data_IF_552946116998
#
_entry.id   IF_552946116998
#
_cell.length_a   1.000
_cell.length_b   1.000
_cell.length_c   1.000
_cell.angle_alpha   90.00
_cell.angle_beta   90.00
_cell.angle_gamma   90.00
#
_symmetry.space_group_name_H-M   'P 1'
#
loop_
_entity.id
_entity.type
_entity.pdbx_description
1 polymer ?
#
# COMPACT_ATOMS: atom_id res chain seq x y z
N UNK A 1 0.34 13.81 13.19
CA UNK A 1 0.81 13.40 12.16
C UNK A 1 0.90 11.90 12.18
N UNK A 2 0.67 11.50 10.75
CA UNK A 2 1.25 10.01 10.30
C UNK A 2 2.54 9.33 10.28
N UNK A 3 2.90 8.36 10.67
CA UNK A 3 4.07 8.27 10.76
C UNK A 3 4.25 6.59 9.82
N UNK A 4 5.24 6.25 8.92
CA UNK A 4 4.72 5.28 8.24
C UNK A 4 6.33 4.37 8.50
N UNK A 5 6.45 3.61 9.31
CA UNK A 5 7.78 2.85 9.26
C UNK A 5 7.80 1.96 8.28
N UNK A 6 9.28 2.08 8.12
CA UNK A 6 9.80 0.99 6.94
C UNK A 6 10.75 0.15 6.71
N UNK A 7 10.70 -0.51 6.58
CA UNK A 7 11.88 -1.70 6.30
C UNK A 7 12.16 -1.90 4.96
N UNK A 8 13.47 -2.79 4.69
CA UNK A 8 13.89 -3.48 3.37
C UNK A 8 13.94 -5.22 3.86
N UNK A 9 13.46 -6.14 2.90
CA UNK A 9 13.11 -7.12 3.09
C UNK A 9 13.17 -8.00 1.48
N UNK A 10 14.02 -8.95 1.47
CA UNK A 10 14.18 -9.49 0.28
C UNK A 10 14.09 -8.47 -1.25
N UNK A 11 14.78 -6.95 -0.84
CA UNK A 11 14.72 -6.44 -1.71
C UNK A 11 13.56 -5.61 -2.08
N UNK A 12 12.34 -5.61 -1.17
CA UNK A 12 11.29 -5.22 -1.26
C UNK A 12 11.52 -3.79 -0.30
N UNK A 13 10.39 -3.05 -0.64
CA UNK A 13 10.83 -1.60 0.68
C UNK A 13 9.26 -2.30 1.23
N UNK A 14 9.30 -2.37 2.65
CA UNK A 14 7.65 -2.52 3.43
C UNK A 14 7.83 -1.45 4.23
N UNK A 15 6.05 -0.85 3.76
CA UNK A 15 6.01 0.22 4.41
C UNK A 15 4.67 0.15 5.73
N UNK A 16 5.24 -0.23 6.86
CA UNK A 16 4.14 -0.31 7.59
C UNK A 16 2.52 0.63 7.80
N UNK A 17 1.66 0.05 8.00
CA UNK A 17 0.10 1.12 7.23
C UNK A 17 -0.48 0.67 8.77
N UNK A 18 -1.20 1.68 9.82
CA UNK A 18 -2.00 1.35 10.66
C UNK A 18 -2.88 1.94 11.11
N UNK A 19 -3.92 1.44 11.86
CA UNK A 19 -5.00 2.23 12.70
C UNK A 19 -6.25 2.53 11.89
N UNK A 20 -6.80 3.67 11.89
CA UNK A 20 -8.47 3.57 10.80
C UNK A 20 -8.01 4.61 10.12
N UNK A 21 -8.01 4.61 8.38
CA UNK A 21 -7.36 5.22 7.62
C UNK A 21 -9.18 5.32 7.35
N UNK A 22 -9.62 6.57 7.80
CA UNK A 22 -10.92 7.33 7.15
C UNK A 22 -10.89 8.97 6.64
N UNK A 23 -11.54 9.09 6.57
CA UNK A 23 -11.85 10.51 5.88
C UNK A 23 -10.74 11.60 6.39
N UNK A 24 -10.71 11.74 7.70
CA UNK A 24 -10.30 12.53 8.48
C UNK A 24 -8.45 12.41 8.20
N UNK A 25 -8.16 11.17 8.48
CA UNK A 25 -6.63 10.46 8.23
C UNK A 25 -5.97 10.48 6.65
N UNK A 26 -7.14 10.47 5.63
CA UNK A 26 -6.58 10.63 4.50
C UNK A 26 -5.59 11.40 3.83
N UNK A 27 -5.45 12.77 4.37
CA UNK A 27 -5.02 13.74 3.87
C UNK A 27 -3.81 13.23 4.55
N UNK A 28 -3.59 12.89 5.54
CA UNK A 28 -2.15 12.73 6.86
C UNK A 28 -1.53 11.46 5.88
N UNK A 29 -2.03 10.71 5.39
CA UNK A 29 -1.77 9.53 4.51
C UNK A 29 -0.88 9.39 3.41
N UNK A 30 -1.63 10.93 2.52
CA UNK A 30 -1.01 11.14 1.26
C UNK A 30 0.17 11.95 1.22
N UNK A 31 0.35 12.61 2.30
CA UNK A 31 1.41 13.88 3.03
C UNK A 31 2.50 12.28 3.09
N UNK A 32 2.44 11.37 3.81
CA UNK A 32 3.07 10.49 4.56
C UNK A 32 3.85 9.20 3.16
N UNK A 33 3.01 8.65 2.79
CA UNK A 33 3.27 8.04 1.38
C UNK A 33 3.70 9.13 0.60
N UNK A 34 3.84 10.70 0.31
CA UNK A 34 4.14 10.83 -0.75
C UNK A 34 6.05 10.63 -1.06
N UNK A 35 6.51 11.09 0.15
CA UNK A 35 8.07 10.71 -0.37
C UNK A 35 8.82 9.51 -0.70
N UNK A 36 7.73 8.22 -0.59
CA UNK A 36 7.88 7.28 -0.48
C UNK A 36 7.46 6.76 -2.42
N UNK A 37 6.63 7.16 -2.45
CA UNK A 37 6.19 6.94 -3.98
C UNK A 37 7.10 7.59 -4.84
N UNK A 38 7.95 9.08 -4.56
CA UNK A 38 9.22 9.36 -5.33
C UNK A 38 10.16 8.34 -5.92
N UNK A 39 10.59 7.50 -4.81
CA UNK A 39 11.27 6.71 -4.71
C UNK A 39 10.77 5.21 -5.31
N UNK A 40 9.43 5.08 -5.68
CA UNK A 40 8.72 4.00 -6.39
C UNK A 40 9.19 4.09 -7.93
N UNK A 41 10.09 3.91 -8.58
CA UNK A 41 10.22 4.22 -10.18
C UNK A 41 10.75 3.14 -10.30
N UNK A 42 11.24 2.84 -11.79
CA UNK A 42 11.54 2.15 -12.77
C UNK A 42 12.93 1.56 -12.43
N UNK A 43 13.16 0.12 -11.69
CA UNK A 43 14.49 -0.35 -11.37
C UNK A 43 14.60 -0.30 -9.61
N UNK A 44 13.73 0.70 -9.16
CA UNK A 44 14.20 0.63 -7.64
C UNK A 44 13.05 -0.46 -6.90
N UNK A 45 13.51 -0.31 -5.67
CA UNK A 45 12.56 -1.55 -4.97
C UNK A 45 11.48 -1.27 -5.15
N UNK A 46 10.86 -2.31 -5.51
CA UNK A 46 8.83 -2.79 -4.71
C UNK A 46 8.25 -2.40 -3.81
N UNK A 47 7.43 -1.05 -3.71
CA UNK A 47 6.96 -0.77 -2.72
C UNK A 47 5.69 -1.38 -2.44
N UNK A 48 5.87 -2.03 -0.70
CA UNK A 48 4.94 -2.73 -0.66
C UNK A 48 4.50 -2.67 0.62
N UNK A 49 3.28 -2.13 1.08
CA UNK A 49 2.15 -1.70 1.85
C UNK A 49 1.90 -2.79 2.86
N UNK A 50 2.36 -2.76 3.98
CA UNK A 50 1.94 -3.54 4.99
C UNK A 50 0.68 -3.37 5.99
N UNK A 51 -0.17 -4.14 5.50
CA UNK A 51 -1.82 -3.41 6.01
C UNK A 51 -2.32 -4.18 7.18
N UNK A 52 -1.16 -5.00 7.84
CA UNK A 52 -1.59 -5.96 8.68
C UNK A 52 -2.42 -5.12 9.71
N UNK A 53 -1.87 -4.51 10.39
CA UNK A 53 -2.99 -3.22 11.14
C UNK A 53 -3.37 -2.32 10.96
N UNK A 54 -3.85 -2.30 9.80
CA UNK A 54 -5.17 -1.33 9.12
C UNK A 54 -6.43 -1.71 9.60
N UNK A 55 -7.55 -1.64 10.39
CA UNK A 55 -8.38 -1.52 11.06
C UNK A 55 -10.09 -1.78 9.95
N UNK A 56 -9.26 -0.38 9.62
CA UNK A 56 -11.02 0.13 8.69
C UNK A 56 -10.07 1.12 7.68
N UNK A 57 -10.26 1.49 6.38
CA UNK A 57 -10.36 2.53 5.81
C UNK A 57 -11.84 2.81 5.07
N UNK A 58 -11.51 4.33 4.26
CA UNK A 58 -13.23 4.74 4.34
C UNK A 58 -12.69 5.08 2.31
N UNK A 59 -13.65 5.58 1.87
CA UNK A 59 -13.63 5.86 0.40
C UNK A 59 -12.49 6.60 0.06
N UNK A 60 -12.46 7.54 1.10
CA UNK A 60 -11.23 8.60 1.00
C UNK A 60 -9.92 8.13 0.88
N UNK A 61 -9.76 7.45 1.86
CA UNK A 61 -8.48 6.13 1.97
C UNK A 61 -8.48 5.89 0.81
N UNK A 62 -8.92 5.01 0.19
CA UNK A 62 -8.81 3.98 -1.34
C UNK A 62 -8.84 4.63 -2.14
N UNK A 63 -9.53 6.42 -2.33
CA UNK A 63 -9.07 6.89 -3.53
C UNK A 63 -7.44 7.26 -2.86
N UNK A 64 -6.27 7.57 -1.79
CA UNK A 64 -5.05 7.76 -1.86
C UNK A 64 -4.42 6.22 -2.18
N UNK A 65 -5.17 4.87 -1.92
CA UNK A 65 -4.55 4.18 -2.89
C UNK A 65 -4.22 4.03 -4.37
N UNK A 66 -5.72 4.73 -4.79
CA UNK A 66 -5.94 4.46 -6.14
C UNK A 66 -4.90 5.50 -6.95
N UNK A 67 -4.59 6.61 -6.09
CA UNK A 67 -3.96 7.64 -6.46
C UNK A 67 -2.40 7.29 -6.57
N UNK A 68 -2.03 6.63 -5.83
CA UNK A 68 -0.13 6.19 -5.13
C UNK A 68 -0.58 5.28 -6.23
N UNK A 69 -1.26 3.90 -6.65
CA UNK A 69 -1.01 3.07 -7.53
C UNK A 69 -0.73 3.51 -9.08
N UNK A 70 -1.76 4.57 -9.40
CA UNK A 70 -1.61 5.01 -10.97
C UNK A 70 0.01 5.91 -10.73
N UNK A 71 0.49 6.88 -9.77
CA UNK A 71 1.79 7.57 -9.92
C UNK A 71 2.57 6.64 -10.18
N UNK A 72 2.66 5.10 -9.32
CA UNK A 72 3.95 4.39 -8.93
C UNK A 72 3.55 3.69 -10.96
N UNK A 73 2.72 3.44 -11.26
CA UNK A 73 2.67 2.67 -12.62
C UNK A 73 2.99 3.93 -13.53
N UNK A 74 2.86 4.99 -13.51
CA UNK A 74 3.51 6.15 -14.67
C UNK A 74 4.71 6.74 -14.53
N UNK A 75 5.45 5.94 -13.31
CA UNK A 75 6.59 6.06 -12.86
C UNK A 75 7.54 4.66 -13.13
N UNK A 76 6.73 3.66 -13.29
CA UNK A 76 7.05 2.35 -13.76
C UNK A 76 7.80 1.49 -12.56
N UNK A 77 6.98 2.33 -11.36
CA UNK A 77 7.43 1.56 -10.18
C UNK A 77 6.41 0.43 -9.99
N UNK A 78 6.79 -0.54 -9.21
CA UNK A 78 6.09 -1.62 -8.52
C UNK A 78 5.22 -0.98 -6.89
N UNK A 79 3.72 -1.28 -7.06
CA UNK A 79 3.75 -0.87 -5.99
C UNK A 79 2.30 -1.92 -5.49
N UNK A 80 2.10 -2.63 -4.15
CA UNK A 80 1.58 -3.40 -3.89
C UNK A 80 0.69 -3.59 -2.42
N UNK A 81 0.31 -3.98 -2.19
CA UNK A 81 -0.59 -4.15 -0.65
C UNK A 81 -0.70 -5.67 -0.46
N UNK A 82 -0.45 -6.04 0.98
CA UNK A 82 -0.41 -7.38 1.75
C UNK A 82 -0.70 -7.41 3.09
N UNK A 83 -1.57 -8.63 3.47
CA UNK A 83 -2.11 -8.90 4.96
C UNK A 83 -3.02 -8.24 5.64
N UNK A 84 -4.22 -8.03 4.39
CA UNK A 84 -5.40 -7.59 4.54
C UNK A 84 -6.27 -7.98 5.53
N UNK A 85 -6.47 -7.47 6.85
CA UNK A 85 -7.42 -7.62 7.57
C UNK A 85 -8.57 -7.79 6.99
N UNK A 86 -9.73 -8.76 7.14
CA UNK A 86 -10.71 -9.30 6.85
C UNK A 86 -11.83 -8.17 6.33
N UNK A 87 -12.20 -7.21 7.31
CA UNK A 87 -13.28 -6.25 6.78
C UNK A 87 -12.52 -5.54 5.82
N UNK A 88 -11.23 -5.32 5.66
CA UNK A 88 -10.61 -4.28 4.60
C UNK A 88 -10.58 -4.71 3.78
N UNK A 89 -10.39 -6.62 3.48
CA UNK A 89 -10.26 -7.70 2.39
C UNK A 89 -11.39 -7.31 1.14
N UNK A 90 -12.16 -7.33 2.35
CA UNK A 90 -14.28 -7.63 2.13
C UNK A 90 -14.13 -5.89 1.20
N UNK A 91 -13.91 -4.76 1.51
CA UNK A 91 -13.86 -3.85 1.18
C UNK A 91 -13.32 -3.64 -0.31
N UNK A 92 -12.26 -3.82 0.18
CA UNK A 92 -11.22 -4.03 -1.77
C UNK A 92 -12.56 -5.09 -2.43
N UNK A 93 -12.99 -6.15 -1.71
CA UNK A 93 -13.28 -7.04 -2.98
C UNK A 93 -15.05 -6.62 -3.39
N UNK A 94 -15.61 -5.69 -2.52
CA UNK A 94 -16.82 -4.84 -3.15
C UNK A 94 -16.37 -3.90 -3.98
N UNK A 95 -15.57 -3.29 -3.71
CA UNK A 95 -15.03 -2.40 -4.68
C UNK A 95 -14.63 -2.23 -5.55
N UNK A 96 -13.66 -3.86 -5.84
CA UNK A 96 -13.14 -4.28 -6.83
C UNK A 96 -11.70 -3.36 -6.75
N UNK A 97 -11.07 -3.36 -6.20
CA UNK A 97 -10.25 -2.31 -5.48
C UNK A 97 -8.97 -3.48 -5.99
N UNK A 98 -8.78 -4.58 -5.52
CA UNK A 98 -7.68 -5.60 -5.38
C UNK A 98 -7.82 -5.89 -7.08
N UNK A 99 -8.36 -5.47 -8.07
CA UNK A 99 -8.11 -5.69 -9.27
C UNK A 99 -7.49 -4.33 -9.81
N UNK A 100 -7.24 -3.56 -9.15
CA UNK A 100 -6.52 -1.99 -9.52
C UNK A 100 -4.92 -2.25 -8.78
N UNK A 101 -4.81 -2.96 -7.93
CA UNK A 101 -3.42 -3.14 -7.39
C UNK A 101 -3.27 -4.28 -6.98
N UNK A 102 -2.14 -4.64 -6.85
CA UNK A 102 -1.90 -6.63 -6.75
C UNK A 102 -1.97 -6.37 -4.94
N UNK A 103 -2.75 -7.59 -4.22
CA UNK A 103 -3.16 -7.57 -3.19
C UNK A 103 -2.65 -9.15 -2.62
N UNK A 104 -1.27 -9.46 -1.52
CA UNK A 104 -1.11 -10.61 -1.25
C UNK A 104 -1.56 -10.87 0.26
N UNK A 105 -1.75 -12.44 0.36
CA UNK A 105 -2.10 -13.05 1.43
C UNK A 105 -1.17 -12.17 2.62
N UNK A 106 0.34 -12.26 2.67
CA UNK A 106 1.10 -12.25 3.70
C UNK A 106 2.59 -11.17 2.72
N UNK A 107 3.13 -11.04 3.73
CA UNK A 107 4.68 -10.13 3.58
C UNK A 107 4.92 -11.17 2.62
N UNK A 108 5.32 -12.23 3.37
CA UNK A 108 6.20 -13.44 3.18
C UNK A 108 6.11 -13.79 1.14
N UNK A 109 4.64 -13.62 1.30
CA UNK A 109 4.07 -14.41 -0.25
C UNK A 109 4.68 -13.09 -1.42
N UNK A 110 4.40 -12.30 -0.93
CA UNK A 110 4.48 -10.61 -1.43
C UNK A 110 6.05 -10.92 -1.70
N UNK A 111 7.08 -10.73 -1.27
CA UNK A 111 8.24 -10.92 -1.11
C UNK A 111 8.86 -11.75 -2.27
N UNK A 112 8.03 -12.80 -2.38
CA UNK A 112 8.52 -13.97 -3.17
C UNK A 112 8.35 -13.74 -4.13
N UNK A 113 7.33 -12.88 -4.78
CA UNK A 113 6.61 -12.38 -5.91
C UNK A 113 7.67 -11.24 -6.56
N UNK A 114 7.75 -10.37 -5.74
CA UNK A 114 8.16 -8.40 -6.09
C UNK A 114 9.63 -9.26 -5.76
N UNK A 115 10.42 -9.69 -4.95
CA UNK A 115 11.71 -9.82 -4.49
C UNK A 115 12.48 -10.59 -5.17
N UNK A 116 12.04 -11.29 -5.97
CA UNK A 116 13.01 -11.91 -7.15
C UNK A 116 13.52 -11.40 -8.57
#
# INVERSE_FOLDING_TARGET
MMTLPTREQAGVLIVSVGGRIDHTASEEFTKALDPLLDRCTRGAAPLLLDFSGVEYISSAGLRVLMMASRRAKGQQGVFAIAALQAMVQEVFAITRFNLIVPCYASIESACKVLGS
#
